data_IF_729012517259
#
_entry.id   IF_729012517259
#
_cell.length_a   1.000
_cell.length_b   1.000
_cell.length_c   1.000
_cell.angle_alpha   90.00
_cell.angle_beta   90.00
_cell.angle_gamma   90.00
#
_symmetry.space_group_name_H-M   'P 1'
#
loop_
_entity.id
_entity.type
_entity.pdbx_description
1 polymer ?
#
# COMPACT_ATOMS: atom_id res chain seq x y z
N UNK A 1 -18.10 -18.08 -13.22
CA UNK A 1 -19.80 -17.05 -13.41
C UNK A 1 -19.36 -15.70 -13.97
N UNK A 2 -19.13 -15.88 -15.85
CA UNK A 2 -18.47 -14.93 -16.37
C UNK A 2 -19.56 -13.56 -16.71
N UNK A 3 -18.27 -12.79 -16.48
CA UNK A 3 -18.65 -11.07 -16.47
C UNK A 3 -19.80 -10.49 -16.93
N UNK A 4 -20.61 -10.54 -16.63
CA UNK A 4 -22.33 -10.03 -16.39
C UNK A 4 -22.75 -8.60 -16.13
N UNK A 5 -21.21 -8.11 -15.98
CA UNK A 5 -20.87 -6.57 -16.36
C UNK A 5 -20.45 -5.66 -17.09
N UNK A 6 -19.69 -6.43 -18.16
CA UNK A 6 -19.23 -5.72 -19.89
C UNK A 6 -20.33 -5.59 -20.65
N UNK A 7 -21.76 -6.70 -20.56
CA UNK A 7 -22.48 -6.53 -21.05
C UNK A 7 -23.65 -5.78 -20.87
N UNK A 8 -23.62 -5.11 -19.41
CA UNK A 8 -24.21 -4.12 -19.37
C UNK A 8 -23.90 -2.59 -20.04
N UNK A 9 -23.08 -2.46 -20.51
CA UNK A 9 -22.37 -1.27 -20.99
C UNK A 9 -22.72 -0.69 -22.04
N UNK A 10 -22.33 -2.07 -23.14
CA UNK A 10 -22.63 -2.07 -23.99
C UNK A 10 -23.87 -1.85 -24.65
N UNK A 11 -25.11 -2.61 -23.94
CA UNK A 11 -26.27 -2.24 -23.80
C UNK A 11 -26.67 -0.84 -23.68
N UNK A 12 -26.17 0.05 -23.24
CA UNK A 12 -26.96 1.05 -22.34
C UNK A 12 -26.37 2.24 -23.11
N UNK A 13 -25.28 1.79 -23.77
CA UNK A 13 -24.66 3.02 -24.84
C UNK A 13 -25.29 2.76 -25.97
N UNK A 14 -25.29 0.99 -26.90
CA UNK A 14 -26.43 1.09 -27.86
C UNK A 14 -28.12 1.92 -27.50
N UNK A 15 -28.73 1.92 -26.69
CA UNK A 15 -29.97 2.63 -26.42
C UNK A 15 -30.03 4.05 -26.54
N UNK A 16 -28.93 4.24 -26.40
CA UNK A 16 -28.37 5.94 -26.66
C UNK A 16 -28.02 6.59 -27.86
N UNK A 17 -27.74 5.68 -28.52
CA UNK A 17 -27.04 5.49 -30.00
C UNK A 17 -28.70 5.75 -30.83
N UNK A 18 -29.45 4.82 -30.52
CA UNK A 18 -31.09 4.75 -31.05
C UNK A 18 -31.83 5.39 -30.47
N UNK A 19 -31.82 5.99 -29.79
CA UNK A 19 -32.44 7.29 -28.91
C UNK A 19 -32.07 8.80 -29.72
N UNK A 20 -30.98 8.69 -30.29
CA UNK A 20 -30.63 9.95 -30.89
C UNK A 20 -30.91 9.67 -32.73
N UNK A 21 -30.98 8.99 -33.03
CA UNK A 21 -30.81 8.33 -34.74
C UNK A 21 -32.30 8.16 -35.15
N UNK A 22 -33.69 8.96 -34.99
CA UNK A 22 -35.19 8.87 -34.99
C UNK A 22 -35.29 7.94 -36.38
N UNK A 23 -35.46 6.71 -36.08
CA UNK A 23 -36.02 5.67 -37.32
C UNK A 23 -36.97 4.84 -37.06
N UNK A 24 -37.80 4.27 -37.72
CA UNK A 24 -39.46 4.06 -37.62
C UNK A 24 -39.17 2.14 -36.88
N UNK A 25 -40.02 1.91 -36.45
CA UNK A 25 -40.50 0.58 -35.47
C UNK A 25 -39.88 -0.51 -36.48
N UNK A 26 -40.08 -0.87 -37.46
CA UNK A 26 -39.66 -1.63 -38.02
C UNK A 26 -37.91 -1.97 -38.38
N UNK A 27 -37.49 -1.06 -38.31
CA UNK A 27 -35.57 -1.15 -38.42
C UNK A 27 -35.11 -1.55 -36.63
N UNK A 28 -36.19 -1.12 -35.60
CA UNK A 28 -35.59 -1.05 -34.53
C UNK A 28 -35.72 -3.06 -33.64
N UNK A 29 -36.60 -3.62 -35.13
CA UNK A 29 -36.67 -5.23 -34.54
C UNK A 29 -35.40 -5.85 -35.48
N UNK A 30 -34.95 -5.27 -36.21
CA UNK A 30 -33.89 -5.82 -36.99
C UNK A 30 -32.38 -5.66 -36.47
N UNK A 31 -32.31 -4.27 -35.72
CA UNK A 31 -31.00 -3.96 -35.12
C UNK A 31 -31.29 -4.57 -33.72
N UNK A 32 -32.56 -5.19 -33.21
CA UNK A 32 -32.15 -5.19 -31.78
C UNK A 32 -31.88 -6.91 -31.76
N UNK A 33 -32.07 -7.31 -32.85
CA UNK A 33 -31.70 -8.70 -33.15
C UNK A 33 -29.59 -9.02 -33.39
N UNK A 34 -29.24 -7.89 -33.70
CA UNK A 34 -27.71 -8.08 -33.88
C UNK A 34 -26.96 -7.63 -33.06
N UNK A 35 -27.96 -7.10 -31.76
CA UNK A 35 -26.89 -7.10 -30.48
C UNK A 35 -26.81 -7.82 -29.57
N UNK A 36 -27.73 -9.28 -29.49
CA UNK A 36 -27.30 -10.16 -29.23
C UNK A 36 -26.32 -11.23 -29.96
N UNK A 37 -25.50 -11.43 -28.86
CA UNK A 37 -24.05 -12.62 -29.27
C UNK A 37 -22.77 -11.56 -30.14
N UNK A 38 -22.48 -10.90 -30.21
CA UNK A 38 -21.00 -11.07 -30.22
C UNK A 38 -19.98 -11.89 -29.60
N UNK A 39 -20.02 -12.80 -29.78
CA UNK A 39 -19.24 -14.02 -29.15
C UNK A 39 -17.45 -13.87 -29.75
N UNK A 40 -16.86 -13.06 -28.90
CA UNK A 40 -15.21 -13.30 -29.32
C UNK A 40 -15.07 -14.62 -29.98
N UNK A 41 -14.46 -14.64 -31.02
CA UNK A 41 -13.73 -16.15 -31.34
C UNK A 41 -12.92 -16.37 -30.46
N UNK A 42 -12.88 -18.27 -30.47
CA UNK A 42 -12.22 -18.79 -29.07
C UNK A 42 -10.63 -18.58 -29.25
N UNK A 43 -10.23 -18.75 -30.93
CA UNK A 43 -8.49 -18.20 -31.09
C UNK A 43 -8.18 -17.20 -30.67
N UNK A 44 -9.28 -16.20 -30.56
CA UNK A 44 -8.80 -14.91 -29.20
C UNK A 44 -8.64 -14.64 -28.45
N UNK A 45 -8.97 -15.59 -27.66
CA UNK A 45 -9.18 -15.94 -26.21
C UNK A 45 -7.57 -16.70 -26.04
N UNK A 46 -7.02 -15.68 -24.48
CA UNK A 46 -6.38 -16.18 -23.88
C UNK A 46 -6.37 -17.64 -23.12
N UNK A 47 -5.87 -18.50 -23.19
CA UNK A 47 -6.18 -19.92 -22.45
C UNK A 47 -5.72 -19.59 -21.09
N UNK A 48 -5.13 -18.58 -20.80
CA UNK A 48 -4.95 -19.01 -19.43
C UNK A 48 -6.00 -17.87 -18.57
N UNK A 49 -6.42 -16.77 -19.25
CA UNK A 49 -6.61 -15.37 -18.48
C UNK A 49 -8.24 -15.37 -18.80
N UNK A 50 -8.89 -16.09 -19.89
CA UNK A 50 -9.42 -16.24 -20.62
C UNK A 50 -10.66 -15.00 -21.52
N UNK A 51 -9.90 -13.90 -21.55
CA UNK A 51 -10.05 -12.93 -22.28
C UNK A 51 -8.97 -12.75 -23.21
N UNK A 52 -9.35 -11.80 -24.37
CA UNK A 52 -8.74 -11.06 -25.76
C UNK A 52 -7.69 -11.19 -25.18
N UNK A 53 -6.67 -11.69 -25.87
CA UNK A 53 -5.18 -11.50 -26.13
C UNK A 53 -5.09 -10.24 -26.75
N UNK A 54 -4.37 -9.72 -26.30
CA UNK A 54 -3.79 -8.26 -26.30
C UNK A 54 -2.30 -7.87 -26.89
N UNK A 55 -1.44 -9.06 -26.48
CA UNK A 55 0.06 -8.95 -26.86
C UNK A 55 -0.31 -10.48 -27.67
N UNK A 56 -0.48 -11.37 -28.47
CA UNK A 56 -0.38 -12.81 -28.82
C UNK A 56 1.28 -13.37 -28.77
N UNK A 57 1.62 -13.92 -28.10
CA UNK A 57 3.25 -14.94 -28.24
C UNK A 57 2.56 -16.27 -28.49
N UNK A 58 3.51 -17.18 -28.99
CA UNK A 58 3.23 -18.68 -29.24
C UNK A 58 4.73 -19.21 -28.40
N UNK A 59 4.03 -20.05 -27.88
CA UNK A 59 5.10 -20.70 -27.04
C UNK A 59 5.51 -21.96 -28.12
N UNK A 60 6.72 -22.35 -27.55
CA UNK A 60 7.54 -23.89 -28.15
C UNK A 60 6.76 -24.74 -28.84
N UNK A 61 5.43 -25.38 -27.99
CA UNK A 61 4.60 -26.16 -27.91
C UNK A 61 3.34 -25.79 -28.84
N UNK A 62 3.25 -24.60 -29.76
CA UNK A 62 2.54 -24.01 -30.60
C UNK A 62 1.12 -23.54 -30.04
N UNK A 63 1.13 -23.12 -28.66
CA UNK A 63 0.18 -22.67 -28.30
C UNK A 63 0.08 -21.27 -27.77
N UNK A 64 -0.64 -20.45 -28.47
CA UNK A 64 -0.28 -18.66 -28.01
C UNK A 64 -1.24 -18.30 -27.36
N UNK A 65 -0.30 -17.27 -26.15
CA UNK A 65 -1.26 -16.59 -24.92
C UNK A 65 -0.95 -15.36 -25.35
N UNK A 66 -1.93 -14.46 -24.10
CA UNK A 66 -1.78 -13.08 -23.90
C UNK A 66 -0.26 -13.01 -23.59
N UNK A 67 0.80 -12.29 -23.75
CA UNK A 67 1.78 -12.03 -23.25
C UNK A 67 2.23 -11.98 -21.59
N UNK A 68 0.83 -11.10 -21.13
CA UNK A 68 0.95 -10.31 -20.05
C UNK A 68 0.75 -12.14 -18.68
N UNK A 69 -0.07 -12.83 -19.63
CA UNK A 69 -0.78 -13.90 -19.01
C UNK A 69 0.44 -15.04 -18.23
N UNK A 70 0.96 -15.05 -19.72
CA UNK A 70 2.32 -16.03 -19.59
C UNK A 70 3.60 -15.84 -18.70
N UNK A 71 3.54 -14.62 -18.88
CA UNK A 71 4.73 -14.18 -18.12
C UNK A 71 4.46 -14.27 -16.68
N UNK A 72 3.13 -14.34 -16.33
CA UNK A 72 2.87 -14.23 -14.96
C UNK A 72 3.05 -15.68 -14.57
N UNK A 73 2.63 -16.59 -15.27
CA UNK A 73 2.57 -17.97 -15.15
C UNK A 73 3.99 -18.75 -15.24
N UNK A 74 4.68 -18.12 -15.46
CA UNK A 74 6.49 -18.32 -15.96
C UNK A 74 7.09 -17.80 -14.21
N UNK A 75 7.36 -16.38 -13.94
CA UNK A 75 7.12 -16.14 -13.21
C UNK A 75 6.84 -16.62 -11.34
N UNK A 76 5.76 -17.28 -12.02
CA UNK A 76 5.00 -18.42 -9.99
C UNK A 76 5.64 -19.56 -10.28
N UNK A 77 6.98 -19.64 -10.92
CA UNK A 77 7.71 -21.13 -11.06
C UNK A 77 7.63 -22.00 -11.77
N UNK A 78 6.23 -21.59 -13.06
CA UNK A 78 5.74 -23.22 -13.75
C UNK A 78 6.79 -22.76 -14.91
N UNK A 79 7.23 -23.70 -15.16
CA UNK A 79 7.82 -24.13 -16.32
C UNK A 79 7.68 -25.39 -17.45
N UNK A 80 6.46 -25.03 -17.43
CA UNK A 80 5.66 -25.97 -17.99
C UNK A 80 4.39 -25.23 -18.84
N UNK A 81 4.15 -25.58 -20.03
CA UNK A 81 2.72 -24.88 -20.91
C UNK A 81 1.57 -24.95 -20.11
N UNK A 82 0.95 -24.19 -20.00
CA UNK A 82 -0.34 -24.51 -19.37
C UNK A 82 -1.45 -25.26 -19.62
N UNK A 83 -1.33 -25.26 -21.40
CA UNK A 83 -2.52 -26.53 -21.91
C UNK A 83 -1.93 -27.78 -22.20
N UNK A 84 -0.87 -27.81 -22.35
CA UNK A 84 0.28 -29.18 -22.95
C UNK A 84 0.77 -30.01 -22.05
N UNK A 85 0.82 -29.12 -20.66
CA UNK A 85 1.86 -29.70 -19.76
C UNK A 85 3.38 -29.80 -20.00
N UNK A 86 3.68 -29.54 -21.55
CA UNK A 86 5.14 -30.14 -22.02
C UNK A 86 6.18 -29.17 -21.49
N UNK A 87 7.52 -29.00 -20.85
CA UNK A 87 8.73 -28.02 -20.75
C UNK A 87 8.57 -27.07 -21.56
N UNK A 88 8.90 -26.20 -21.21
CA UNK A 88 8.86 -24.75 -21.52
C UNK A 88 10.55 -24.80 -22.07
N UNK A 89 11.18 -24.53 -23.76
CA UNK A 89 12.15 -24.28 -24.14
C UNK A 89 12.57 -22.80 -23.79
N UNK A 90 14.02 -22.61 -22.81
CA UNK A 90 14.71 -21.77 -22.47
C UNK A 90 16.06 -21.69 -23.90
N UNK A 91 16.19 -20.15 -23.52
CA UNK A 91 17.22 -19.63 -24.07
C UNK A 91 18.45 -19.60 -23.46
N UNK A 92 19.64 -20.10 -24.25
CA UNK A 92 20.55 -20.77 -22.95
C UNK A 92 21.62 -19.36 -22.42
N UNK A 93 20.72 -17.72 -22.62
CA UNK A 93 21.53 -16.62 -22.23
C UNK A 93 20.54 -16.15 -21.29
N UNK A 94 19.69 -16.23 -21.23
CA UNK A 94 18.23 -15.68 -20.35
C UNK A 94 17.16 -17.02 -20.02
N UNK A 95 17.69 -17.17 -18.80
CA UNK A 95 16.33 -18.07 -17.95
C UNK A 95 15.25 -17.96 -18.54
N UNK A 96 14.59 -17.44 -18.73
CA UNK A 96 13.44 -16.91 -19.52
C UNK A 96 12.76 -17.79 -20.46
N UNK A 97 11.70 -18.53 -20.32
CA UNK A 97 11.06 -19.04 -21.38
C UNK A 97 10.89 -18.61 -23.08
N UNK A 98 11.09 -19.32 -24.24
CA UNK A 98 10.92 -18.42 -25.34
C UNK A 98 9.48 -18.57 -25.56
N UNK A 99 8.93 -17.20 -26.04
CA UNK A 99 7.65 -16.33 -26.17
C UNK A 99 7.79 -15.71 -27.48
N UNK A 100 7.35 -16.41 -28.53
CA UNK A 100 8.05 -15.61 -29.82
C UNK A 100 6.12 -15.02 -30.21
N UNK A 101 6.15 -13.16 -30.66
CA UNK A 101 5.31 -12.96 -31.18
C UNK A 101 4.63 -13.14 -32.27
N UNK A 102 3.35 -13.81 -31.91
CA UNK A 102 2.30 -14.51 -33.19
C UNK A 102 2.06 -13.28 -34.04
N UNK A 103 2.59 -12.51 -34.78
CA UNK A 103 2.05 -10.98 -35.96
C UNK A 103 1.01 -11.62 -36.16
N UNK A 104 0.44 -13.10 -37.14
CA UNK A 104 -0.64 -12.80 -37.64
C UNK A 104 -1.95 -13.08 -37.05
N UNK A 105 -2.17 -13.81 -35.83
CA UNK A 105 -3.26 -14.01 -34.54
C UNK A 105 -3.52 -12.14 -34.01
N UNK A 106 -2.07 -11.27 -34.04
CA UNK A 106 -2.63 -10.05 -33.62
C UNK A 106 -3.01 -9.65 -34.29
N UNK A 107 -2.58 -9.12 -35.57
CA UNK A 107 -3.31 -8.72 -37.02
C UNK A 107 -4.72 -8.95 -36.90
N UNK A 108 -5.31 -10.53 -36.81
CA UNK A 108 -6.51 -10.61 -36.85
C UNK A 108 -7.40 -10.57 -35.67
N UNK A 109 -6.79 -10.32 -34.81
CA UNK A 109 -7.42 -9.59 -33.75
C UNK A 109 -7.36 -7.87 -33.77
N UNK A 110 -6.87 -7.71 -34.24
CA UNK A 110 -6.87 -6.04 -34.74
C UNK A 110 -8.05 -5.73 -35.63
N UNK A 111 -8.06 -6.63 -36.52
CA UNK A 111 -8.79 -6.44 -37.82
C UNK A 111 -9.79 -6.74 -37.22
N UNK A 112 -10.58 -7.86 -36.51
CA UNK A 112 -11.65 -7.70 -36.16
C UNK A 112 -12.30 -7.01 -34.99
N UNK A 113 -11.19 -5.83 -33.90
CA UNK A 113 -11.77 -5.03 -33.49
C UNK A 113 -12.27 -3.88 -34.11
N UNK A 114 -11.66 -3.84 -35.63
CA UNK A 114 -11.77 -2.51 -36.31
C UNK A 114 -13.38 -3.31 -37.09
N UNK A 115 -13.61 -4.57 -36.82
CA UNK A 115 -14.71 -4.77 -37.65
C UNK A 115 -15.90 -4.60 -37.01
N UNK A 116 -15.89 -4.69 -35.52
CA UNK A 116 -16.70 -4.93 -34.60
C UNK A 116 -16.73 -3.44 -33.38
N UNK A 117 -16.23 -2.01 -34.04
CA UNK A 117 -16.27 -0.94 -33.39
C UNK A 117 -17.08 -0.47 -33.13
N UNK A 118 -18.17 -0.70 -34.35
CA UNK A 118 -19.49 -0.26 -34.22
C UNK A 118 -20.22 -0.79 -32.25
N UNK A 119 -20.00 -1.88 -31.82
CA UNK A 119 -19.96 -2.52 -30.76
C UNK A 119 -19.77 -1.98 -29.76
N UNK A 120 -18.71 -1.18 -29.66
CA UNK A 120 -18.03 -0.65 -28.46
C UNK A 120 -16.36 -1.13 -28.51
N UNK A 121 -15.97 -2.09 -29.61
CA UNK A 121 -14.93 -2.71 -29.46
C UNK A 121 -13.82 -1.89 -29.76
N UNK A 122 -12.63 -1.45 -28.75
CA UNK A 122 -11.79 -0.60 -29.23
C UNK A 122 -10.70 -1.40 -30.00
N UNK A 123 -9.78 -1.07 -31.19
CA UNK A 123 -8.63 -1.56 -31.72
C UNK A 123 -7.57 -1.88 -30.37
N UNK A 124 -6.67 -2.67 -30.63
CA UNK A 124 -5.70 -2.85 -29.65
C UNK A 124 -4.35 -2.30 -30.65
N UNK A 125 -3.98 -1.76 -29.45
CA UNK A 125 -2.18 -1.11 -29.87
C UNK A 125 -1.90 -1.61 -30.21
N UNK A 126 -0.94 -1.94 -31.42
CA UNK A 126 0.76 -2.71 -31.31
C UNK A 126 1.45 -2.31 -30.59
N UNK A 127 1.40 -3.63 -29.73
CA UNK A 127 2.70 -3.36 -28.35
C UNK A 127 4.02 -2.53 -28.82
N UNK A 128 4.46 -1.52 -28.17
CA UNK A 128 5.70 -1.03 -28.73
C UNK A 128 7.09 -2.04 -28.37
N UNK A 129 7.99 -2.05 -29.05
CA UNK A 129 8.98 -2.41 -28.76
C UNK A 129 9.56 -2.57 -27.28
N UNK A 130 9.48 -3.58 -26.37
CA UNK A 130 10.00 -3.24 -24.63
C UNK A 130 11.25 -2.74 -25.09
N UNK A 131 11.74 -2.29 -23.81
CA UNK A 131 13.31 -1.44 -23.51
C UNK A 131 14.65 -2.42 -23.97
N UNK A 132 15.54 -2.50 -24.82
CA UNK A 132 16.78 -3.47 -24.37
C UNK A 132 17.30 -3.48 -23.41
N UNK A 133 17.83 -4.50 -22.59
CA UNK A 133 19.37 -4.16 -21.58
C UNK A 133 20.45 -3.04 -21.92
N UNK A 134 20.57 -3.01 -23.24
CA UNK A 134 21.76 -1.83 -23.40
C UNK A 134 20.66 -0.52 -23.66
N UNK A 135 19.30 -0.34 -24.01
CA UNK A 135 18.81 0.99 -23.74
C UNK A 135 18.17 1.50 -22.39
N UNK A 136 18.54 0.09 -21.50
CA UNK A 136 17.88 0.31 -20.19
C UNK A 136 19.37 1.14 -19.35
N UNK A 137 20.49 0.70 -19.72
CA UNK A 137 21.70 1.03 -19.00
C UNK A 137 22.03 2.14 -19.93
N UNK A 138 21.85 2.69 -21.13
CA UNK A 138 22.54 4.01 -21.54
C UNK A 138 21.58 4.88 -20.58
N UNK A 139 20.18 4.56 -21.13
CA UNK A 139 19.42 5.81 -20.48
C UNK A 139 19.77 5.87 -19.02
N UNK A 140 20.01 5.18 -17.86
CA UNK A 140 20.57 4.76 -16.55
C UNK A 140 21.92 5.72 -16.51
N UNK A 141 22.69 5.39 -17.49
CA UNK A 141 23.85 6.19 -17.44
C UNK A 141 24.09 7.16 -17.80
N UNK A 142 22.82 8.32 -18.34
CA UNK A 142 22.66 9.51 -18.88
C UNK A 142 22.30 10.05 -17.87
N UNK A 143 21.48 9.56 -17.00
CA UNK A 143 20.72 10.07 -15.26
C UNK A 143 22.15 10.03 -14.39
N UNK A 144 23.14 9.35 -14.59
CA UNK A 144 23.99 9.46 -13.56
C UNK A 144 24.98 10.53 -13.72
N UNK A 145 25.26 10.35 -15.24
CA UNK A 145 26.08 11.48 -16.05
C UNK A 145 25.70 12.93 -16.01
N UNK A 146 24.73 13.10 -15.94
CA UNK A 146 24.06 14.22 -15.87
C UNK A 146 24.11 15.31 -14.52
N UNK A 147 23.34 13.78 -13.57
CA UNK A 147 23.47 13.84 -12.09
C UNK A 147 24.93 14.67 -11.60
N UNK A 148 26.21 13.77 -11.97
CA UNK A 148 27.09 14.10 -11.50
C UNK A 148 28.29 15.40 -12.22
N UNK A 149 27.45 15.92 -13.57
CA UNK A 149 28.07 16.93 -13.81
C UNK A 149 26.86 18.25 -13.35
N UNK A 150 26.28 18.19 -12.49
CA UNK A 150 24.65 19.11 -11.88
C UNK A 150 24.21 19.66 -13.06
N UNK A 151 24.01 18.87 -14.26
CA UNK A 151 23.04 19.13 -15.27
C UNK A 151 21.33 18.98 -14.97
N UNK A 152 20.82 20.03 -14.12
CA UNK A 152 19.45 19.95 -14.03
C UNK A 152 18.66 19.92 -15.42
N UNK A 153 18.84 20.35 -16.15
CA UNK A 153 17.74 20.04 -17.65
C UNK A 153 18.08 19.06 -18.08
N UNK A 154 19.41 18.18 -18.25
CA UNK A 154 19.46 16.87 -19.40
C UNK A 154 18.90 15.66 -18.14
N UNK A 155 19.47 15.62 -16.36
CA UNK A 155 18.68 14.91 -16.03
C UNK A 155 17.04 14.72 -15.89
N UNK A 156 16.44 16.02 -15.54
CA UNK A 156 14.58 16.09 -16.04
C UNK A 156 14.22 14.95 -16.96
N UNK A 157 15.00 15.84 -18.60
CA UNK A 157 14.83 15.13 -19.49
C UNK A 157 15.13 13.62 -19.40
N UNK A 158 15.82 13.21 -19.14
CA UNK A 158 16.21 11.98 -18.84
C UNK A 158 15.20 11.24 -17.87
N UNK A 159 15.52 12.07 -16.82
CA UNK A 159 14.03 11.18 -16.26
C UNK A 159 12.66 11.14 -17.02
N UNK A 160 12.35 12.41 -17.69
CA UNK A 160 10.97 11.95 -18.26
C UNK A 160 10.84 11.27 -19.29
N UNK A 161 11.85 10.50 -19.86
CA UNK A 161 12.26 9.81 -20.94
C UNK A 161 11.94 8.11 -19.96
N UNK A 162 12.85 7.89 -18.87
CA UNK A 162 12.58 6.86 -17.82
C UNK A 162 11.18 6.56 -17.50
N UNK A 163 10.79 7.77 -17.08
CA UNK A 163 9.32 7.50 -16.52
C UNK A 163 8.55 7.43 -17.40
N UNK A 164 8.21 7.19 -18.63
CA UNK A 164 7.65 7.29 -20.14
C UNK A 164 7.70 5.66 -20.05
N UNK A 165 8.80 5.32 -20.32
CA UNK A 165 9.40 4.03 -20.53
C UNK A 165 8.74 3.35 -19.48
N UNK A 166 8.61 3.51 -18.32
CA UNK A 166 8.46 2.84 -17.40
C UNK A 166 7.09 2.42 -16.90
N UNK A 167 6.17 3.65 -17.34
CA UNK A 167 4.66 3.74 -17.64
C UNK A 167 4.27 2.74 -18.44
N UNK A 168 5.15 2.52 -19.30
CA UNK A 168 4.21 2.07 -20.90
C UNK A 168 4.43 0.08 -20.73
N UNK A 169 4.87 -0.28 -19.47
CA UNK A 169 5.23 -1.52 -19.21
C UNK A 169 5.80 -2.57 -18.50
N UNK A 170 5.36 -2.82 -17.80
CA UNK A 170 5.78 -3.72 -16.33
C UNK A 170 6.80 -4.48 -16.50
N UNK A 171 7.00 -4.90 -18.33
CA UNK A 171 8.40 -5.42 -18.26
C UNK A 171 10.03 -4.72 -18.37
N UNK A 172 8.83 -3.05 -18.97
CA UNK A 172 10.44 -2.32 -18.90
C UNK A 172 10.72 -1.56 -17.42
N UNK A 173 9.92 -1.63 -16.76
CA UNK A 173 9.88 -1.57 -15.19
C UNK A 173 10.91 -2.35 -14.22
N UNK A 174 10.24 -3.78 -14.69
CA UNK A 174 11.16 -4.94 -14.24
C UNK A 174 13.04 -4.75 -14.98
N UNK A 175 12.92 -4.22 -16.37
CA UNK A 175 14.34 -4.28 -17.18
C UNK A 175 15.18 -3.25 -16.18
N UNK A 176 14.74 -2.44 -15.79
CA UNK A 176 15.51 -1.15 -14.84
C UNK A 176 15.52 -1.34 -13.66
N UNK A 177 14.45 -2.18 -12.95
CA UNK A 177 14.94 -2.84 -11.77
C UNK A 177 16.51 -3.66 -11.82
N UNK A 178 16.14 -4.72 -12.31
CA UNK A 178 17.17 -5.34 -12.44
C UNK A 178 18.59 -4.78 -13.43
N UNK A 179 18.54 -3.87 -13.78
CA UNK A 179 19.69 -2.79 -14.17
C UNK A 179 20.13 -1.78 -12.86
N UNK A 180 19.58 -1.83 -11.86
CA UNK A 180 20.20 -1.01 -10.69
C UNK A 180 19.44 0.79 -11.14
N UNK A 181 18.43 0.58 -11.24
CA UNK A 181 17.95 1.96 -11.25
C UNK A 181 16.98 2.90 -10.12
N UNK A 182 17.36 1.81 -8.83
CA UNK A 182 16.78 2.46 -7.78
C UNK A 182 17.98 3.02 -7.05
N UNK A 183 19.44 2.56 -7.23
CA UNK A 183 20.87 2.80 -6.86
C UNK A 183 21.03 4.28 -7.57
N UNK A 184 21.07 4.19 -9.13
CA UNK A 184 21.20 5.36 -9.94
C UNK A 184 20.36 6.57 -9.33
N UNK A 185 18.97 6.43 -9.37
CA UNK A 185 18.24 7.05 -9.04
C UNK A 185 18.36 7.91 -7.34
N UNK A 186 18.75 6.96 -6.18
CA UNK A 186 19.66 7.68 -4.94
C UNK A 186 20.85 8.04 -4.87
N UNK A 187 21.27 7.86 -5.94
CA UNK A 187 22.81 8.36 -6.29
C UNK A 187 22.91 10.12 -6.89
N UNK A 188 21.97 10.12 -7.60
CA UNK A 188 21.12 11.41 -8.13
C UNK A 188 20.73 12.39 -7.57
N UNK A 189 19.88 11.59 -6.55
CA UNK A 189 19.60 12.62 -5.66
C UNK A 189 20.72 12.90 -4.40
N UNK A 190 21.32 12.10 -4.06
CA UNK A 190 22.86 12.62 -3.72
C UNK A 190 23.37 13.44 -3.92
N UNK A 191 23.94 13.84 -5.32
CA UNK A 191 24.87 14.37 -6.01
C UNK A 191 24.52 15.73 -6.39
N UNK A 192 22.93 15.96 -6.53
CA UNK A 192 22.56 16.86 -6.36
C UNK A 192 21.88 17.50 -5.41
N UNK A 193 22.10 17.05 -3.97
CA UNK A 193 22.21 17.81 -2.66
C UNK A 193 23.34 18.59 -1.79
N UNK A 194 24.22 17.33 -2.36
CA UNK A 194 26.10 17.64 -2.26
C UNK A 194 26.04 18.73 -3.17
N UNK A 195 26.20 18.97 -4.16
CA UNK A 195 26.29 20.34 -5.25
C UNK A 195 25.75 21.38 -4.32
N UNK A 196 24.71 21.28 -3.66
CA UNK A 196 24.40 22.20 -2.96
C UNK A 196 24.73 22.81 -1.57
N UNK A 197 25.11 21.92 -1.06
CA UNK A 197 26.20 21.94 0.61
C UNK A 197 27.29 23.00 0.08
N UNK A 198 28.17 23.07 -1.14
CA UNK A 198 29.11 23.86 -1.44
C UNK A 198 28.66 25.17 -1.53
N UNK A 199 27.89 25.77 -1.29
CA UNK A 199 27.41 27.47 -1.59
C UNK A 199 27.10 27.79 -0.21
N UNK A 200 28.44 28.90 0.31
CA UNK A 200 28.35 29.25 1.73
C UNK A 200 27.22 30.29 2.30
N UNK A 201 25.62 30.14 1.73
CA UNK A 201 24.99 30.68 2.51
C UNK A 201 23.32 30.85 2.66
N UNK A 202 23.64 30.52 3.82
CA UNK A 202 22.28 29.80 4.87
C UNK A 202 21.07 30.71 4.31
N UNK A 203 20.15 29.22 4.37
CA UNK A 203 18.72 29.55 5.02
C UNK A 203 17.82 28.31 4.42
N UNK A 204 17.81 27.67 3.42
CA UNK A 204 17.29 27.18 2.46
C UNK A 204 17.95 25.71 1.81
N UNK A 205 17.75 24.50 3.00
CA UNK A 205 18.49 22.99 2.51
C UNK A 205 18.13 22.94 1.00
N UNK A 206 17.12 23.23 0.70
CA UNK A 206 16.65 22.82 -0.40
C UNK A 206 16.47 24.36 -1.22
N UNK A 207 18.05 24.39 -2.26
CA UNK A 207 18.18 25.40 -3.03
C UNK A 207 16.82 25.31 -4.22
N UNK A 208 16.19 26.63 -4.41
CA UNK A 208 14.72 26.03 -5.46
C UNK A 208 14.95 25.25 -6.77
N UNK A 209 16.33 26.04 -7.53
CA UNK A 209 16.81 25.45 -8.15
C UNK A 209 16.76 23.96 -8.67
N UNK A 210 17.17 23.04 -7.51
CA UNK A 210 17.20 21.30 -7.36
C UNK A 210 15.82 20.71 -7.00
N UNK A 211 14.85 21.68 -6.41
CA UNK A 211 13.42 21.38 -6.23
C UNK A 211 12.77 20.37 -6.92
N UNK A 212 12.61 20.58 -8.21
CA UNK A 212 11.87 20.49 -9.41
C UNK A 212 12.91 18.79 -9.77
N UNK A 213 14.03 18.99 -9.34
CA UNK A 213 15.16 17.67 -10.11
C UNK A 213 14.61 16.54 -8.87
N UNK A 214 14.57 16.53 -7.40
CA UNK A 214 14.20 15.85 -6.17
C UNK A 214 12.72 15.71 -6.64
N UNK A 215 11.91 16.19 -7.10
CA UNK A 215 10.27 15.99 -7.30
C UNK A 215 10.46 15.19 -8.76
N UNK A 216 11.10 15.29 -9.83
CA UNK A 216 11.41 13.91 -10.66
C UNK A 216 11.56 12.84 -10.41
N UNK A 217 12.76 12.89 -9.42
CA UNK A 217 13.67 11.92 -8.91
C UNK A 217 12.20 10.81 -8.09
N UNK A 218 11.58 11.88 -7.38
CA UNK A 218 10.38 10.94 -6.32
C UNK A 218 9.54 10.67 -7.30
N UNK A 219 9.38 11.30 -8.07
CA UNK A 219 7.62 10.54 -8.60
C UNK A 219 8.34 9.09 -9.54
N UNK A 220 9.51 9.05 -9.58
CA UNK A 220 9.78 7.22 -10.29
C UNK A 220 9.77 6.82 -9.52
N UNK A 221 11.05 7.16 -8.24
CA UNK A 221 11.35 6.19 -7.25
C UNK A 221 10.59 4.87 -6.24
N UNK A 222 9.37 5.61 -6.43
CA UNK A 222 8.28 4.67 -5.69
C UNK A 222 7.95 3.39 -6.58
N UNK A 223 8.01 3.54 -7.87
CA UNK A 223 8.68 2.38 -8.89
C UNK A 223 9.18 1.68 -9.00
N UNK A 224 10.25 2.29 -8.15
CA UNK A 224 11.40 0.93 -8.06
C UNK A 224 11.68 0.16 -6.89
N UNK A 225 10.98 0.26 -5.78
CA UNK A 225 10.59 -0.62 -4.85
C UNK A 225 10.84 -2.16 -4.67
N UNK A 226 11.19 -2.98 -4.04
CA UNK A 226 12.08 -2.58 -2.56
C UNK A 226 13.62 -2.46 -2.67
N UNK A 227 14.28 -0.95 -3.19
CA UNK A 227 15.30 -0.33 -2.59
C UNK A 227 16.23 -1.63 -2.39
N UNK A 228 17.71 -1.23 -2.85
CA UNK A 228 18.84 -2.47 -2.09
C UNK A 228 19.62 -1.40 -1.45
N UNK A 229 20.16 -2.16 -0.32
CA UNK A 229 20.79 -1.86 0.70
C UNK A 229 21.96 0.11 0.43
N UNK A 230 22.84 -0.06 -0.80
CA UNK A 230 22.98 1.28 -0.86
C UNK A 230 22.31 2.36 -1.18
N UNK A 231 21.43 2.22 -1.86
CA UNK A 231 19.97 2.64 -2.29
C UNK A 231 19.51 3.52 -1.33
N UNK A 232 19.03 2.82 0.01
CA UNK A 232 18.89 3.05 1.34
C UNK A 232 19.55 3.87 2.19
N UNK A 233 21.26 4.04 1.77
CA UNK A 233 21.74 4.03 3.12
C UNK A 233 22.07 5.43 2.67
N UNK A 234 22.12 6.15 0.97
CA UNK A 234 22.38 7.23 0.51
C UNK A 234 21.27 8.33 0.79
N UNK A 235 19.50 7.58 0.60
CA UNK A 235 18.39 8.30 0.77
C UNK A 235 18.57 8.52 2.48
N UNK A 236 18.83 7.21 3.33
CA UNK A 236 18.41 7.04 4.50
C UNK A 236 19.72 8.44 5.35
N UNK A 237 20.47 9.46 5.08
CA UNK A 237 21.65 10.25 4.98
C UNK A 237 20.63 11.25 6.05
N UNK A 238 21.09 11.80 6.93
CA UNK A 238 20.32 12.93 7.90
C UNK A 238 20.01 14.49 6.58
N UNK A 239 21.21 14.25 5.81
CA UNK A 239 20.54 15.48 4.80
C UNK A 239 19.42 15.24 4.02
N UNK A 240 19.38 13.44 3.15
CA UNK A 240 18.54 13.62 2.12
C UNK A 240 17.19 13.47 2.74
N UNK A 241 17.04 12.58 3.89
CA UNK A 241 15.78 12.89 4.62
C UNK A 241 15.27 14.01 4.96
N UNK A 242 16.39 15.38 5.51
CA UNK A 242 15.09 16.39 5.60
C UNK A 242 15.49 16.99 4.55
N UNK A 243 15.59 16.89 3.09
CA UNK A 243 15.20 17.41 1.92
C UNK A 243 13.69 16.59 1.32
N UNK A 244 13.67 15.39 1.72
CA UNK A 244 12.07 14.44 1.55
C UNK A 244 11.29 15.23 2.52
N UNK A 245 11.83 15.53 4.04
CA UNK A 245 10.44 15.75 4.91
C UNK A 245 10.08 17.31 4.20
N UNK A 246 11.42 18.11 3.61
CA UNK A 246 11.05 19.32 3.50
C UNK A 246 10.25 19.43 2.50
N UNK A 247 10.18 18.28 1.35
CA UNK A 247 9.53 18.21 0.31
C UNK A 247 7.72 17.22 0.54
N UNK A 248 7.78 17.31 2.00
CA UNK A 248 6.47 16.76 2.32
C UNK A 248 5.79 17.71 2.94
N UNK A 249 6.25 18.96 2.72
CA UNK A 249 5.58 20.13 2.74
C UNK A 249 5.14 20.81 2.01
N UNK A 250 5.59 20.87 1.35
CA UNK A 250 5.54 20.97 -0.17
C UNK A 250 4.03 21.23 -0.59
N UNK A 251 3.29 22.24 -1.89
CA UNK A 251 2.09 21.95 -2.06
C UNK A 251 1.60 21.29 -2.82
N UNK A 252 2.68 20.48 -3.55
CA UNK A 252 2.40 19.25 -4.50
C UNK A 252 1.82 18.00 -4.14
N UNK A 253 0.72 17.88 -4.15
CA UNK A 253 0.25 16.50 -3.40
C UNK A 253 0.93 15.19 -4.00
N UNK A 254 1.27 15.77 -5.47
CA UNK A 254 2.24 14.13 -6.50
C UNK A 254 3.42 14.06 -5.20
N UNK A 255 3.63 15.24 -4.69
CA UNK A 255 5.79 15.09 -4.33
C UNK A 255 5.16 14.22 -2.68
N UNK A 256 4.20 14.97 -2.06
CA UNK A 256 4.22 14.28 -0.67
C UNK A 256 3.93 13.27 -0.84
N UNK A 257 2.80 12.71 -1.79
CA UNK A 257 3.08 11.09 -1.80
C UNK A 257 4.32 10.71 -1.71
N UNK A 258 5.05 10.91 -3.17
CA UNK A 258 5.88 10.38 -2.99
C UNK A 258 7.21 9.98 -2.46
N UNK A 259 7.42 11.35 -1.54
CA UNK A 259 8.39 12.01 -0.25
C UNK A 259 8.13 10.81 0.49
N UNK A 260 6.74 10.51 1.41
CA UNK A 260 6.08 9.96 2.15
C UNK A 260 6.29 8.56 2.16
N UNK A 261 6.41 8.04 1.04
CA UNK A 261 6.29 6.86 0.09
C UNK A 261 8.06 5.76 0.49
N UNK A 262 8.99 7.39 -0.38
CA UNK A 262 10.50 7.38 0.13
C UNK A 262 10.90 7.55 1.84
N UNK A 263 10.43 7.50 2.60
CA UNK A 263 10.45 7.99 4.08
C UNK A 263 10.13 6.29 4.48
N UNK A 264 9.21 5.87 4.04
CA UNK A 264 8.73 4.72 4.68
C UNK A 264 9.40 3.49 3.75
N UNK A 265 10.06 3.38 2.83
CA UNK A 265 10.82 2.78 2.27
C UNK A 265 12.17 2.38 3.14
N UNK A 266 12.91 3.81 3.39
CA UNK A 266 13.76 3.67 4.06
C UNK A 266 14.12 3.62 5.84
N UNK A 267 12.56 3.92 6.19
CA UNK A 267 12.40 3.53 8.02
C UNK A 267 12.30 1.41 7.87
N UNK A 268 11.70 1.17 7.07
CA UNK A 268 10.98 0.05 7.45
C UNK A 268 12.15 -1.28 6.64
N UNK A 269 13.60 -0.97 6.64
CA UNK A 269 14.35 -1.64 6.66
C UNK A 269 14.57 -2.64 7.96
N UNK A 270 14.99 -4.11 7.99
CA UNK A 270 15.01 -5.02 8.98
C UNK A 270 16.46 -4.44 9.62
N UNK A 271 17.47 -3.76 8.79
CA UNK A 271 18.77 -4.05 8.90
C UNK A 271 19.49 -3.26 9.72
N UNK A 272 18.98 -1.31 9.82
CA UNK A 272 19.11 -0.44 10.36
C UNK A 272 19.05 0.07 11.78
N UNK A 273 18.92 -1.05 12.72
CA UNK A 273 18.65 -0.90 14.06
C UNK A 273 18.06 0.39 14.65
N UNK A 274 17.03 0.86 13.98
CA UNK A 274 15.93 2.24 14.81
C UNK A 274 16.87 3.41 14.40
N UNK A 275 18.28 3.34 13.78
CA UNK A 275 18.88 4.30 13.60
C UNK A 275 18.48 5.70 12.96
N UNK A 276 17.81 5.39 11.70
CA UNK A 276 16.94 5.95 10.60
C UNK A 276 15.77 6.96 11.03
N UNK A 277 14.93 5.63 11.79
CA UNK A 277 13.66 6.38 12.67
C UNK A 277 14.02 7.15 13.54
N UNK A 278 15.17 7.35 14.31
CA UNK A 278 15.36 8.19 15.57
C UNK A 278 15.84 9.64 14.49
N UNK A 279 16.69 9.37 13.61
CA UNK A 279 17.18 10.43 12.73
C UNK A 279 16.10 11.10 12.44
N UNK A 280 15.22 10.28 11.51
CA UNK A 280 13.75 11.27 11.27
C UNK A 280 12.77 11.89 11.86
N UNK A 281 12.62 10.73 13.52
CA UNK A 281 11.44 11.96 14.29
C UNK A 281 12.49 12.96 14.80
N UNK A 282 13.76 12.92 14.74
CA UNK A 282 14.32 14.67 15.32
C UNK A 282 14.40 15.88 14.21
N UNK A 283 13.71 15.40 12.98
CA UNK A 283 13.85 15.94 12.28
C UNK A 283 12.96 17.26 12.11
N UNK A 284 13.22 18.43 11.92
CA UNK A 284 12.00 19.78 12.62
C UNK A 284 10.92 19.62 11.18
N UNK A 285 10.04 20.17 11.87
CA UNK A 285 8.66 19.61 10.98
C UNK A 285 8.86 18.23 10.39
N UNK A 286 9.00 17.48 10.66
CA UNK A 286 8.86 15.36 10.38
C UNK A 286 7.78 15.34 10.62
N UNK A 287 7.43 15.39 12.16
CA UNK A 287 6.33 14.48 13.01
C UNK A 287 4.66 15.60 12.45
N UNK A 288 4.96 16.74 12.56
CA UNK A 288 4.09 17.92 11.26
C UNK A 288 3.78 16.90 10.37
N UNK A 289 4.49 17.27 9.32
CA UNK A 289 4.23 16.33 7.94
C UNK A 289 3.84 15.35 8.24
N UNK A 290 3.95 14.36 8.60
CA UNK A 290 3.64 13.00 8.61
C UNK A 290 2.34 13.18 9.03
N UNK A 291 1.82 13.76 10.36
CA UNK A 291 0.52 14.08 10.92
C UNK A 291 -0.63 14.47 10.20
N UNK A 292 -0.02 15.70 9.40
CA UNK A 292 -1.25 16.75 8.74
C UNK A 292 -1.27 15.19 6.92
N UNK A 293 -0.50 14.21 7.12
CA UNK A 293 -1.39 13.30 5.70
C UNK A 293 -2.41 12.38 6.16
N UNK A 294 -2.17 12.22 7.52
CA UNK A 294 -2.94 11.41 8.35
C UNK A 294 -3.99 11.84 8.52
N UNK A 295 -4.19 12.82 9.13
CA UNK A 295 -4.97 14.07 8.91
C UNK A 295 -6.14 14.22 7.60
N UNK A 296 -5.17 14.95 6.87
CA UNK A 296 -6.13 15.04 5.53
C UNK A 296 -4.90 14.46 4.19
N UNK A 297 -6.19 13.29 4.32
CA UNK A 297 -4.97 11.74 3.24
C UNK A 297 -5.45 12.09 2.37
N UNK A 298 -4.61 11.84 1.15
CA UNK A 298 -4.17 12.65 -0.18
C UNK A 298 -4.43 10.73 -0.51
N UNK A 299 -4.34 10.20 -0.58
CA UNK A 299 -4.70 8.58 -1.31
C UNK A 299 -4.16 7.14 0.19
N UNK A 300 -5.15 6.30 -0.11
CA UNK A 300 -5.23 5.14 0.66
C UNK A 300 -3.76 4.83 1.13
N UNK A 301 -2.87 4.79 -0.05
CA UNK A 301 -1.26 4.26 0.16
C UNK A 301 -0.18 5.70 0.68
N UNK A 302 -0.70 6.54 0.51
CA UNK A 302 -0.22 7.72 1.73
C UNK A 302 -0.35 7.80 2.97
N UNK A 303 -1.06 7.02 3.15
CA UNK A 303 -2.14 7.22 4.55
C UNK A 303 -1.51 5.93 5.40
N UNK A 304 -1.62 4.89 4.67
CA UNK A 304 -0.68 3.70 5.07
C UNK A 304 0.66 3.84 5.19
N UNK A 305 1.29 4.59 4.37
CA UNK A 305 2.53 4.76 4.34
C UNK A 305 3.32 5.46 6.08
N UNK A 306 2.11 7.01 5.65
CA UNK A 306 2.30 7.40 7.29
C UNK A 306 2.31 6.81 8.50
N UNK A 307 0.91 6.05 8.09
CA UNK A 307 1.09 4.70 9.39
C UNK A 307 2.20 3.98 9.76
N UNK A 308 2.70 3.74 8.58
CA UNK A 308 3.27 2.40 8.99
C UNK A 308 4.98 3.33 10.04
N UNK A 309 5.07 4.81 9.18
CA UNK A 309 5.98 5.34 9.76
C UNK A 309 5.87 5.60 11.07
N UNK A 310 4.97 6.22 11.54
CA UNK A 310 4.47 6.03 12.91
C UNK A 310 4.33 5.71 13.53
N UNK A 311 4.17 4.37 13.26
CA UNK A 311 4.18 2.83 14.01
C UNK A 311 5.70 2.33 14.17
N UNK A 312 7.11 2.73 13.36
CA UNK A 312 7.88 2.70 13.75
C UNK A 312 8.43 3.84 14.61
N UNK A 313 7.98 4.93 14.31
CA UNK A 313 8.61 6.02 15.68
C UNK A 313 7.76 5.26 17.16
N UNK A 314 6.75 5.31 17.24
CA UNK A 314 6.13 5.07 18.78
C UNK A 314 6.44 3.60 18.91
N UNK A 315 6.96 2.44 18.24
CA UNK A 315 7.68 1.24 18.43
C UNK A 315 9.40 1.16 18.79
N UNK A 316 10.03 2.51 19.24
CA UNK A 316 11.18 2.72 19.29
C UNK A 316 11.71 2.15 20.77
N UNK A 317 12.69 1.80 20.95
CA UNK A 317 13.47 1.79 22.23
C UNK A 317 12.63 2.68 23.35
N UNK A 318 12.22 2.10 24.77
CA UNK A 318 11.97 3.36 25.47
C UNK A 318 13.34 4.09 25.67
N UNK A 319 13.23 5.05 26.08
CA UNK A 319 14.01 7.00 25.67
C UNK A 319 13.78 7.45 26.12
N UNK A 320 14.51 8.30 27.29
CA UNK A 320 13.56 10.15 27.67
C UNK A 320 12.93 10.74 26.31
N UNK A 321 14.21 10.67 25.15
CA UNK A 321 14.16 11.33 24.21
C UNK A 321 12.58 10.84 23.23
N UNK A 322 13.03 9.68 22.87
CA UNK A 322 11.99 8.76 22.22
C UNK A 322 10.46 8.99 23.06
N UNK A 323 10.50 8.83 24.16
CA UNK A 323 9.45 9.45 24.99
C UNK A 323 8.34 10.82 24.56
N UNK A 324 9.81 11.72 24.58
CA UNK A 324 9.26 12.82 24.39
C UNK A 324 8.59 12.87 23.08
N UNK A 325 9.37 12.37 21.89
CA UNK A 325 8.68 12.28 20.39
C UNK A 325 7.62 11.75 20.75
N UNK A 326 6.80 10.73 21.29
CA UNK A 326 5.94 10.11 21.31
C UNK A 326 4.93 11.11 21.78
N UNK A 327 5.27 12.06 22.76
CA UNK A 327 4.02 12.81 23.56
C UNK A 327 3.72 14.05 22.72
N UNK A 328 4.86 14.36 21.91
CA UNK A 328 4.45 15.36 20.85
C UNK A 328 2.87 15.03 20.17
N UNK A 329 3.19 13.77 19.30
CA UNK A 329 2.40 13.50 18.60
C UNK A 329 1.12 12.99 19.66
N UNK A 330 0.99 13.01 20.69
CA UNK A 330 -0.19 12.54 21.49
C UNK A 330 -0.63 14.17 21.45
N UNK A 331 -0.01 15.35 22.38
CA UNK A 331 -0.31 16.56 22.44
C UNK A 331 -0.54 17.02 21.04
N UNK A 332 -0.16 16.87 19.75
CA UNK A 332 -0.67 17.13 18.37
C UNK A 332 -2.18 16.73 18.08
N UNK A 333 -2.83 15.79 19.28
CA UNK A 333 -4.07 15.43 19.03
C UNK A 333 -4.44 14.02 18.29
N UNK A 334 -3.13 13.23 17.80
CA UNK A 334 -2.72 12.08 17.34
C UNK A 334 -3.98 10.96 17.73
N UNK A 335 -3.99 10.80 18.99
CA UNK A 335 -4.47 9.88 19.61
C UNK A 335 -6.29 10.10 19.08
N UNK A 336 -7.28 10.86 19.32
CA UNK A 336 -8.64 11.20 18.47
C UNK A 336 -8.44 11.13 17.40
N UNK A 337 -7.46 11.60 16.48
CA UNK A 337 -7.71 11.43 14.81
C UNK A 337 -7.37 10.13 14.62
N UNK A 338 -6.46 9.06 15.02
CA UNK A 338 -6.41 7.65 15.13
C UNK A 338 -8.13 6.99 15.52
N UNK A 339 -8.73 7.57 16.63
CA UNK A 339 -9.96 6.50 17.02
C UNK A 339 -11.05 7.30 16.16
N UNK A 340 -11.13 8.21 15.47
CA UNK A 340 -12.25 8.60 14.37
C UNK A 340 -11.90 7.49 12.96
N UNK A 341 -10.33 7.97 12.69
CA UNK A 341 -10.19 7.12 11.44
C UNK A 341 -10.27 5.93 11.89
N UNK A 342 -9.89 4.89 13.00
CA UNK A 342 -11.15 3.24 13.50
C UNK A 342 -12.36 3.02 12.68
N UNK A 343 -13.25 4.19 12.72
CA UNK A 343 -14.18 4.19 12.74
C UNK A 343 -14.93 2.90 11.25
N UNK A 344 -14.60 3.68 10.23
CA UNK A 344 -14.63 3.61 8.92
C UNK A 344 -13.49 2.84 8.29
N UNK A 345 -12.39 2.85 8.87
CA UNK A 345 -11.39 2.26 8.19
C UNK A 345 -11.64 0.50 7.38
N UNK A 346 -10.81 0.65 6.56
CA UNK A 346 -10.60 -1.06 6.02
C UNK A 346 -9.37 -1.74 7.05
N UNK A 347 -9.84 -3.12 6.52
CA UNK A 347 -8.99 -3.71 7.54
C UNK A 347 -7.34 -3.64 7.60
N UNK A 348 -6.90 -3.43 6.06
CA UNK A 348 -5.47 -2.88 6.42
C UNK A 348 -5.03 -1.56 7.21
N UNK A 349 -5.74 -0.71 6.90
CA UNK A 349 -6.06 0.65 8.03
C UNK A 349 -6.10 0.36 9.38
N UNK A 350 -7.27 -0.38 9.64
CA UNK A 350 -7.27 -0.76 10.99
C UNK A 350 -6.09 -1.38 11.83
N UNK A 351 -5.47 -2.53 11.42
CA UNK A 351 -4.36 -3.23 12.11
C UNK A 351 -3.53 -1.80 12.14
N UNK A 352 -2.77 -1.22 11.43
CA UNK A 352 -1.83 -0.37 11.21
C UNK A 352 -2.03 1.07 12.13
N UNK A 353 -3.32 1.47 12.22
CA UNK A 353 -3.96 2.13 13.47
C UNK A 353 -3.65 1.81 14.72
N UNK A 354 -4.11 0.77 14.78
CA UNK A 354 -4.32 -0.02 15.62
C UNK A 354 -2.92 -0.27 16.56
N UNK A 355 -1.62 -0.36 15.51
CA UNK A 355 -0.30 -0.56 15.87
C UNK A 355 0.48 0.53 16.64
N UNK A 356 0.23 1.75 15.77
CA UNK A 356 0.26 2.87 16.04
C UNK A 356 -0.70 3.53 17.81
N UNK A 357 -1.46 3.02 17.82
CA UNK A 357 -1.97 3.56 19.13
C UNK A 357 -1.37 2.71 20.37
N UNK A 358 -1.12 1.35 19.67
CA UNK A 358 -0.30 0.31 21.08
C UNK A 358 0.83 0.65 21.45
N UNK A 359 1.31 1.38 20.52
CA UNK A 359 2.61 2.12 20.39
C UNK A 359 2.80 3.43 21.61
N UNK A 360 1.62 4.34 21.13
CA UNK A 360 1.54 5.45 22.23
C UNK A 360 1.16 4.83 23.46
N UNK A 361 0.23 4.00 23.68
CA UNK A 361 -0.12 3.53 25.17
C UNK A 361 1.45 2.47 25.85
N UNK A 362 2.58 2.94 25.31
CA UNK A 362 3.43 2.70 25.60
C UNK A 362 4.26 3.95 26.83
N UNK A 363 3.62 4.83 26.59
CA UNK A 363 3.71 6.49 27.59
C UNK A 363 2.21 6.54 28.55
N UNK A 364 2.80 7.00 29.61
CA UNK A 364 1.69 7.45 30.44
C UNK A 364 0.85 8.65 30.00
N UNK A 365 1.31 9.37 29.09
CA UNK A 365 0.65 10.48 28.62
C UNK A 365 -0.22 9.81 27.31
N UNK A 366 -0.03 8.74 26.75
CA UNK A 366 -1.23 8.31 25.71
C UNK A 366 -2.00 7.84 26.85
N UNK A 367 -1.17 6.98 27.73
CA UNK A 367 -2.45 6.18 28.50
C UNK A 367 -3.65 6.99 28.65
N UNK A 368 -3.31 8.29 29.47
CA UNK A 368 -4.14 8.99 30.40
C UNK A 368 -5.07 9.49 28.77
N UNK A 369 -4.56 10.15 27.58
CA UNK A 369 -4.93 10.68 26.64
C UNK A 369 -6.47 9.83 25.99
N UNK A 370 -5.79 8.46 25.78
CA UNK A 370 -6.61 7.83 25.33
C UNK A 370 -7.97 7.29 26.42
N UNK A 371 -7.56 7.03 27.50
CA UNK A 371 -8.26 7.12 28.40
C UNK A 371 -9.87 7.87 28.04
N UNK A 372 -9.21 9.37 28.38
CA UNK A 372 -9.85 10.64 28.61
C UNK A 372 -11.42 10.61 27.19
N UNK A 373 -11.00 9.78 25.94
CA UNK A 373 -11.78 9.54 24.74
C UNK A 373 -12.29 8.39 24.51
N UNK A 374 -13.85 9.14 25.05
CA UNK A 374 -15.18 8.37 24.96
C UNK A 374 -15.16 7.26 24.16
N UNK A 375 -14.53 7.03 23.22
CA UNK A 375 -15.03 5.76 22.29
C UNK A 375 -14.05 4.93 22.18
N UNK A 376 -12.70 5.37 22.70
CA UNK A 376 -11.49 4.04 22.77
C UNK A 376 -11.80 2.61 22.87
N UNK A 377 -12.61 2.77 24.32
CA UNK A 377 -12.80 1.43 24.68
C UNK A 377 -14.02 1.04 23.86
N UNK A 378 -15.03 1.15 23.33
CA UNK A 378 -15.96 1.00 22.31
C UNK A 378 -15.24 0.87 20.65
N UNK A 379 -14.50 1.01 20.45
CA UNK A 379 -14.08 1.17 19.03
C UNK A 379 -13.17 -0.15 19.66
N UNK A 380 -11.94 -0.33 20.50
CA UNK A 380 -11.04 -1.41 20.60
C UNK A 380 -11.99 -2.84 20.47
N UNK A 381 -13.35 -2.68 21.69
CA UNK A 381 -13.90 -3.89 21.39
C UNK A 381 -14.30 -4.50 20.66
N UNK A 382 -14.82 -2.96 19.92
CA UNK A 382 -15.74 -3.61 18.19
C UNK A 382 -14.48 -3.94 17.48
N UNK A 383 -13.17 -4.15 16.80
CA UNK A 383 -12.34 -4.55 16.51
C UNK A 383 -11.43 -5.72 16.58
N UNK A 384 -12.16 -6.13 18.13
CA UNK A 384 -11.43 -7.27 18.54
C UNK A 384 -11.86 -8.49 18.00
N UNK A 385 -10.91 -9.67 16.91
CA UNK A 385 -11.70 -10.94 16.13
C UNK A 385 -11.75 -10.27 14.74
N UNK A 386 -12.32 -8.95 14.58
CA UNK A 386 -12.54 -8.26 13.35
C UNK A 386 -11.36 -8.11 11.70
N UNK A 387 -10.77 -7.64 12.53
CA UNK A 387 -9.29 -6.71 11.61
C UNK A 387 -8.48 -8.31 10.84
N UNK A 388 -7.20 -8.58 12.34
CA UNK A 388 -6.38 -9.54 12.08
C UNK A 388 -5.93 -10.11 13.30
N UNK A 389 -5.22 -10.94 13.55
CA UNK A 389 -4.94 -11.75 14.78
C UNK A 389 -4.12 -10.30 15.39
N UNK A 390 -2.78 -10.10 14.48
CA UNK A 390 -2.22 -8.87 14.86
C UNK A 390 -2.78 -7.43 15.67
N UNK A 391 -3.99 -7.52 14.82
CA UNK A 391 -4.70 -6.38 15.29
C UNK A 391 -5.50 -6.69 16.68
N UNK A 392 -6.10 -7.90 17.23
CA UNK A 392 -6.64 -8.44 18.24
C UNK A 392 -5.53 -8.32 19.29
N UNK A 393 -4.06 -8.89 19.12
CA UNK A 393 -2.99 -8.25 19.62
C UNK A 393 -3.08 -6.80 20.46
N UNK A 394 -2.93 -6.29 19.30
CA UNK A 394 -2.59 -4.69 19.80
C UNK A 394 -4.30 -3.95 20.93
N UNK A 395 -5.28 -4.87 20.00
CA UNK A 395 -6.08 -4.07 21.18
C UNK A 395 -6.68 -4.64 22.39
N UNK A 396 -6.13 -5.86 22.55
CA UNK A 396 -6.13 -6.72 23.93
C UNK A 396 -5.15 -6.08 24.75
N UNK A 397 -3.97 -6.03 24.18
CA UNK A 397 -2.95 -5.18 25.01
C UNK A 397 -2.87 -3.77 25.33
N UNK A 398 -3.58 -2.54 24.36
CA UNK A 398 -4.08 -1.33 24.59
C UNK A 398 -5.11 -1.47 25.85
N UNK A 399 -6.30 -2.22 25.82
CA UNK A 399 -7.20 -2.26 26.88
C UNK A 399 -6.83 -2.47 28.49
N UNK A 400 -6.10 -3.75 28.17
CA UNK A 400 -5.34 -4.19 29.42
C UNK A 400 -4.08 -3.18 30.26
N UNK A 401 -3.53 -2.24 29.35
CA UNK A 401 -3.30 -0.94 29.64
C UNK A 401 -4.06 -0.03 30.36
N UNK A 402 -4.86 0.47 29.44
CA UNK A 402 -5.65 1.23 30.03
C UNK A 402 -6.77 1.19 30.98
N UNK A 403 -7.16 -0.47 31.50
CA UNK A 403 -7.60 -0.63 32.58
C UNK A 403 -7.00 -1.10 34.00
N UNK A 404 -5.45 -2.11 33.67
CA UNK A 404 -4.61 -2.16 34.77
C UNK A 404 -4.14 -0.68 35.80
N UNK A 405 -3.42 0.15 34.52
CA UNK A 405 -2.55 1.13 35.07
C UNK A 405 -3.43 2.00 35.98
N UNK A 406 -4.48 2.18 36.33
CA UNK A 406 -5.37 2.85 37.71
C UNK A 406 -4.96 2.00 38.76
N UNK A 407 -5.20 0.52 38.70
CA UNK A 407 -5.08 -0.39 39.85
C UNK A 407 -4.09 0.02 40.74
N UNK A 408 -3.21 0.48 40.18
CA UNK A 408 -1.81 1.16 40.59
C UNK A 408 -1.84 2.48 41.51
N UNK A 409 -3.00 3.11 41.23
CA UNK A 409 -3.11 4.37 41.47
C UNK A 409 -3.82 4.89 42.35
N UNK A 410 -4.42 3.54 43.19
CA UNK A 410 -5.83 3.93 44.25
C UNK A 410 -6.44 4.90 44.23
N UNK A 411 -7.18 4.96 43.25
CA UNK A 411 -8.36 6.18 42.78
C UNK A 411 -9.50 5.18 42.91
N UNK A 412 -10.08 4.95 43.76
CA UNK A 412 -10.86 3.91 44.58
C UNK A 412 -12.80 4.34 44.16
N UNK A 413 -13.00 5.05 43.77
CA UNK A 413 -14.13 6.16 43.52
C UNK A 413 -14.68 6.17 41.96
N UNK A 414 -13.69 6.48 41.05
CA UNK A 414 -14.04 7.10 39.56
C UNK A 414 -13.85 5.71 38.74
N UNK A 415 -13.21 5.19 38.68
CA UNK A 415 -12.30 3.57 38.89
C UNK A 415 -13.71 2.66 37.60
N UNK A 416 -14.75 2.82 37.98
CA UNK A 416 -14.95 1.44 38.02
C UNK A 416 -16.04 2.14 36.30
N UNK A 417 -16.24 3.33 36.15
CA UNK A 417 -17.10 3.64 35.09
C UNK A 417 -16.65 2.90 33.61
N UNK A 418 -15.00 2.74 33.45
CA UNK A 418 -14.51 2.06 32.25
C UNK A 418 -14.72 0.70 31.97
N UNK A 419 -14.52 0.03 32.91
CA UNK A 419 -14.83 -1.49 33.61
C UNK A 419 -16.03 -2.23 32.81
N UNK A 420 -16.98 -1.32 33.65
CA UNK A 420 -18.40 -1.27 33.19
C UNK A 420 -19.04 -1.13 31.90
N UNK A 421 -18.46 0.00 31.34
CA UNK A 421 -18.39 0.20 29.74
C UNK A 421 -17.90 -0.71 29.09
N UNK A 422 -16.54 -1.23 29.21
CA UNK A 422 -16.07 -2.12 28.05
C UNK A 422 -17.01 -3.28 28.53
N UNK A 423 -17.87 -3.72 29.52
CA UNK A 423 -18.62 -5.09 29.72
C UNK A 423 -20.00 -4.87 29.05
N UNK A 424 -20.09 -3.36 28.92
CA UNK A 424 -21.76 -2.79 28.08
C UNK A 424 -21.60 -3.18 26.93
N UNK A 425 -20.10 -2.95 26.35
CA UNK A 425 -19.62 -2.96 25.07
C UNK A 425 -19.28 -4.53 24.63
N UNK A 426 -19.27 -5.74 25.20
CA UNK A 426 -18.94 -6.55 25.57
C UNK A 426 -18.15 -7.46 24.97
N UNK A 427 -16.72 -6.84 26.03
CA UNK A 427 -15.41 -6.78 26.08
C UNK A 427 -15.59 -8.61 26.40
N UNK A 428 -16.31 -9.20 27.64
CA UNK A 428 -16.06 -10.16 27.93
C UNK A 428 -16.36 -11.44 27.23
N UNK A 429 -17.48 -11.57 26.42
CA UNK A 429 -17.74 -12.29 25.69
C UNK A 429 -16.80 -12.55 24.79
N UNK A 430 -15.76 -11.24 23.86
CA UNK A 430 -14.70 -11.06 22.87
C UNK A 430 -13.54 -11.90 23.60
N UNK A 431 -13.08 -11.22 24.93
CA UNK A 431 -11.90 -12.18 25.64
C UNK A 431 -12.07 -13.31 25.90
N UNK A 432 -13.38 -14.08 26.29
CA UNK A 432 -13.66 -15.43 25.96
C UNK A 432 -13.38 -15.89 24.98
N UNK A 433 -13.82 -15.66 23.89
CA UNK A 433 -13.71 -16.46 22.75
C UNK A 433 -12.36 -15.80 22.27
N UNK A 434 -11.56 -14.98 22.48
CA UNK A 434 -10.18 -14.97 22.32
C UNK A 434 -9.39 -15.97 22.49
N UNK A 435 -9.49 -16.79 23.94
CA UNK A 435 -9.03 -17.50 24.82
C UNK A 435 -9.36 -18.93 24.54
N UNK A 436 -10.68 -19.21 23.80
CA UNK A 436 -11.03 -20.41 23.23
C UNK A 436 -10.65 -20.62 21.65
N UNK A 437 -10.56 -19.62 20.82
CA UNK A 437 -10.19 -20.08 19.89
C UNK A 437 -8.25 -20.39 19.81
N UNK A 438 -7.90 -19.73 20.59
CA UNK A 438 -6.37 -19.81 20.69
C UNK A 438 -5.83 -18.14 20.89
N UNK A 439 -4.89 -18.02 21.35
CA UNK A 439 -3.92 -16.59 20.81
C UNK A 439 -2.85 -17.06 21.53
N UNK A 440 -1.28 -16.05 21.09
CA UNK A 440 -0.56 -15.51 21.59
C UNK A 440 -0.36 -15.94 22.80
N UNK A 441 0.24 -16.50 23.74
CA UNK A 441 1.08 -16.26 24.75
C UNK A 441 1.06 -14.91 25.94
N UNK A 442 1.52 -13.88 25.61
CA UNK A 442 1.36 -12.48 25.62
C UNK A 442 0.07 -12.00 25.55
N UNK A 443 -0.70 -12.32 25.18
CA UNK A 443 -2.04 -12.07 24.32
C UNK A 443 -3.46 -12.64 25.42
N UNK A 444 -3.07 -14.04 25.81
CA UNK A 444 -3.43 -14.69 26.21
C UNK A 444 -3.65 -14.43 27.88
N UNK A 445 -2.16 -13.96 28.60
CA UNK A 445 -2.01 -13.21 29.65
C UNK A 445 -2.69 -12.11 29.77
N UNK A 446 -2.79 -11.12 29.12
CA UNK A 446 -3.81 -9.62 29.21
C UNK A 446 -5.02 -10.49 29.34
N UNK A 447 -5.43 -11.26 28.45
CA UNK A 447 -6.78 -11.85 28.03
C UNK A 447 -7.50 -11.81 29.21
N UNK A 448 -6.39 -12.95 30.24
CA UNK A 448 -6.91 -13.63 31.28
C UNK A 448 -6.86 -12.47 32.35
N UNK A 449 -6.27 -11.92 32.62
CA UNK A 449 -6.34 -10.62 33.80
C UNK A 449 -7.39 -9.99 33.56
N UNK A 450 -7.42 -9.25 31.94
CA UNK A 450 -8.84 -8.09 31.88
C UNK A 450 -10.22 -8.97 32.46
N UNK A 451 -10.11 -10.36 32.10
CA UNK A 451 -11.33 -11.39 32.19
C UNK A 451 -11.54 -10.91 33.91
N UNK A 452 -10.54 -11.83 34.40
CA UNK A 452 -10.90 -11.56 36.16
C UNK A 452 -11.05 -9.90 36.54
N UNK A 453 -10.51 -8.72 36.38
CA UNK A 453 -10.95 -7.37 36.60
C UNK A 453 -12.57 -7.31 35.71
N UNK A 454 -12.89 -7.69 34.91
CA UNK A 454 -14.06 -7.58 34.61
C UNK A 454 -15.27 -8.45 35.30
N UNK A 455 -15.11 -9.82 35.55
CA UNK A 455 -16.07 -10.03 36.48
C UNK A 455 -16.58 -9.65 37.94
N UNK A 456 -15.39 -9.05 38.67
CA UNK A 456 -15.56 -8.34 39.76
C UNK A 456 -16.19 -7.29 39.60
N UNK A 457 -16.66 -6.59 38.27
CA UNK A 457 -17.84 -6.08 38.20
C UNK A 457 -19.35 -6.61 37.34
N UNK A 458 -19.10 -7.79 37.16
CA UNK A 458 -20.59 -8.49 36.64
C UNK A 458 -21.68 -8.31 36.88
N UNK A 459 -22.09 -8.44 38.04
CA UNK A 459 -23.34 -8.47 38.50
C UNK A 459 -23.84 -7.07 38.47
N UNK A 460 -22.89 -6.14 37.90
CA UNK A 460 -23.59 -4.59 38.24
C UNK A 460 -24.25 -4.29 36.88
N UNK A 461 -24.36 -5.35 36.19
CA UNK A 461 -24.77 -5.03 34.70
C UNK A 461 -25.65 -6.41 34.36
N UNK A 462 -26.83 -6.79 34.93
CA UNK A 462 -27.53 -8.38 34.65
C UNK A 462 -27.54 -8.55 33.50
N UNK A 463 -27.69 -8.76 32.29
CA UNK A 463 -28.07 -9.02 31.09
C UNK A 463 -27.20 -9.95 30.58
N UNK A 464 -26.36 -10.87 30.76
CA UNK A 464 -26.01 -11.78 30.09
C UNK A 464 -26.17 -12.92 31.08
N UNK A 465 -27.37 -13.58 30.37
CA UNK A 465 -27.57 -14.85 31.31
C UNK A 465 -26.98 -15.94 31.40
N UNK A 466 -26.61 -16.79 32.06
CA UNK A 466 -25.31 -18.32 32.45
C UNK A 466 -25.87 -19.07 31.86
N UNK A 467 -26.99 -18.69 31.08
CA UNK A 467 -26.87 -20.01 29.64
C UNK A 467 -26.36 -20.07 28.98
N UNK A 468 -26.35 -18.55 27.79
CA UNK A 468 -25.15 -18.95 27.04
C UNK A 468 -24.00 -19.15 27.35
N UNK A 469 -23.28 -19.89 28.42
CA UNK A 469 -21.78 -20.50 28.33
C UNK A 469 -22.08 -21.83 29.13
N UNK A 470 -22.56 -22.80 28.63
CA UNK A 470 -22.79 -24.29 29.38
C UNK A 470 -22.24 -25.01 28.03
N UNK A 471 -21.36 -24.49 26.90
CA UNK A 471 -20.90 -25.20 26.20
C UNK A 471 -19.28 -24.97 25.91
N UNK A 472 -19.15 -23.85 27.24
CA UNK A 472 -17.42 -23.70 27.36
C UNK A 472 -17.18 -25.13 28.02
N UNK A 473 -15.79 -25.47 27.29
CA UNK A 473 -14.74 -26.40 27.58
C UNK A 473 -14.57 -26.62 29.01
N UNK A 474 -14.28 -25.72 29.54
CA UNK A 474 -13.74 -25.07 30.47
C UNK A 474 -14.37 -24.41 31.83
N UNK A 475 -14.55 -24.77 32.78
CA UNK A 475 -14.71 -23.73 34.10
C UNK A 475 -13.60 -23.10 34.20
N UNK A 476 -14.09 -21.67 35.00
CA UNK A 476 -13.40 -19.99 35.47
C UNK A 476 -12.42 -21.18 36.62
#
# INVERSE_FOLDING_TARGET
MISSWRRRRAARRAQKVVLMAGSSDEEEAAASDQVELLTMPNHFQCPISLDLMKDPVTLSTGITYDRGSIEKWIESGNMTCPVTNQPLSIRSLDVSPICIPNHAIRRMIQDWCVENCSFGIERIPTPRIPVSPMDASEILNNIASTSSRGDRQGCIQSLAKFKSLVRESERNKRCFVTHGAGTVLSSAFKEFYNSSSSSSSSSSLLQENNVIVFEEILSVLPSMFPLDEDARSQLGSPIAMHCIVSLMRSAGLCTRRNSVLALKEIVSSSDSGGNQVEALAVIDGALEAIFELIKEPICPTATKASLVITYHITTLHPTPTNERIINRLVEMGLVNLLVETLIDADKSISEKVLGVLNGICNTELGIHTAYDNSLVIAVLVKKLLRVSDLATDFSVSILWKLLTTRISRNENEVGDDALVEALQVGAFQKLLLILQVGCGESTKEKATELMKLLNLHRDRLECIDSQDFKDLKRPF
#
